data_IF_471257798621
#
_entry.id   IF_471257798621
#
_cell.length_a   1.000
_cell.length_b   1.000
_cell.length_c   1.000
_cell.angle_alpha   90.00
_cell.angle_beta   90.00
_cell.angle_gamma   90.00
#
_symmetry.space_group_name_H-M   'P 1'
#
loop_
_entity.id
_entity.type
_entity.pdbx_description
1 polymer ?
#
# COMPACT_ATOMS: atom_id res chain seq x y z
N UNK A 1 -4.94 28.86 -37.34
CA UNK A 1 -4.32 27.49 -37.36
C UNK A 1 -3.23 27.40 -36.63
N UNK A 2 -3.79 26.76 -34.99
CA UNK A 2 -2.69 26.11 -34.07
C UNK A 2 -1.91 24.86 -34.65
N UNK A 3 -0.86 24.95 -34.71
CA UNK A 3 0.14 23.67 -34.86
C UNK A 3 0.19 23.22 -33.13
N UNK A 4 -0.26 22.26 -33.18
CA UNK A 4 -0.18 21.27 -32.44
C UNK A 4 1.17 20.84 -32.35
N UNK A 5 2.42 21.27 -31.12
CA UNK A 5 3.44 20.32 -30.65
C UNK A 5 3.81 19.07 -30.26
N UNK A 6 3.90 17.93 -31.29
CA UNK A 6 3.86 16.30 -30.78
C UNK A 6 5.48 16.71 -30.15
N UNK A 7 5.18 16.53 -28.83
CA UNK A 7 6.66 15.81 -28.10
C UNK A 7 6.95 14.74 -28.16
N UNK A 8 7.83 14.56 -29.15
CA UNK A 8 8.32 12.84 -29.17
C UNK A 8 9.70 12.73 -28.14
N UNK A 9 9.17 12.40 -27.16
CA UNK A 9 10.54 11.53 -25.81
C UNK A 9 10.97 10.16 -26.44
N UNK A 10 12.07 10.64 -26.79
CA UNK A 10 12.75 8.88 -27.16
C UNK A 10 13.53 8.57 -25.54
N UNK A 11 12.95 7.45 -24.91
CA UNK A 11 13.33 6.88 -23.45
C UNK A 11 14.13 5.34 -23.89
N UNK A 12 14.87 4.92 -23.21
CA UNK A 12 15.66 4.01 -23.41
C UNK A 12 14.68 3.42 -23.02
N UNK A 13 14.43 1.73 -24.00
CA UNK A 13 13.73 0.66 -23.18
C UNK A 13 13.79 0.10 -21.68
N UNK A 14 15.18 0.22 -21.46
CA UNK A 14 15.23 -0.18 -19.87
C UNK A 14 14.48 0.71 -18.93
N UNK A 15 14.88 2.28 -19.24
CA UNK A 15 14.40 3.18 -18.95
C UNK A 15 12.67 3.35 -18.59
N UNK A 16 12.23 2.67 -20.11
CA UNK A 16 10.87 2.76 -20.10
C UNK A 16 10.45 1.88 -19.44
N UNK A 17 10.76 0.69 -18.97
CA UNK A 17 10.27 -0.48 -18.63
C UNK A 17 10.12 -0.25 -16.47
N UNK A 18 11.39 0.74 -16.44
CA UNK A 18 11.43 0.98 -14.99
C UNK A 18 9.96 2.28 -15.15
N UNK A 19 10.49 2.76 -15.78
CA UNK A 19 9.12 4.18 -15.87
C UNK A 19 7.52 3.96 -15.74
N UNK A 20 7.33 2.44 -16.89
CA UNK A 20 6.12 2.21 -16.50
C UNK A 20 5.84 1.14 -15.13
N UNK A 21 6.97 0.03 -14.81
CA UNK A 21 6.71 -0.15 -13.36
C UNK A 21 6.08 0.61 -12.46
N UNK A 22 7.17 2.09 -12.26
CA UNK A 22 6.67 2.99 -11.24
C UNK A 22 5.24 3.36 -12.03
N UNK A 23 5.02 3.73 -12.85
CA UNK A 23 3.28 4.38 -13.46
C UNK A 23 2.29 2.95 -12.62
N UNK A 24 2.87 1.78 -13.03
CA UNK A 24 1.51 0.92 -12.67
C UNK A 24 1.86 0.90 -11.05
N UNK A 25 2.48 0.57 -10.61
CA UNK A 25 2.91 0.50 -8.93
C UNK A 25 2.03 1.99 -8.38
N UNK A 26 1.87 2.89 -8.74
CA UNK A 26 1.60 4.40 -8.34
C UNK A 26 -0.11 4.27 -8.80
N UNK A 27 -0.43 3.76 -9.55
CA UNK A 27 -1.63 3.95 -10.57
C UNK A 27 -2.02 5.12 -11.33
N UNK A 28 -0.49 5.93 -11.58
CA UNK A 28 -0.59 7.17 -12.65
C UNK A 28 -0.21 7.13 -14.04
N UNK A 29 -1.05 8.08 -14.42
CA UNK A 29 -0.18 7.93 -15.76
C UNK A 29 1.05 8.32 -16.38
N UNK A 30 1.20 6.75 -17.15
CA UNK A 30 2.62 6.82 -17.81
C UNK A 30 3.25 8.13 -18.66
N UNK A 31 2.39 8.75 -19.42
CA UNK A 31 3.21 10.39 -19.73
C UNK A 31 2.96 11.35 -18.52
N UNK A 32 2.83 11.05 -17.41
CA UNK A 32 3.18 11.94 -16.21
C UNK A 32 4.62 11.55 -15.17
N UNK A 33 4.59 10.38 -15.60
CA UNK A 33 6.01 9.96 -14.56
C UNK A 33 6.64 9.89 -16.16
N UNK A 34 6.85 10.14 -17.04
CA UNK A 34 7.67 10.27 -18.14
C UNK A 34 8.24 11.64 -18.03
N UNK A 35 7.14 12.67 -18.09
CA UNK A 35 7.57 13.86 -18.15
C UNK A 35 8.38 14.71 -16.70
N UNK A 36 7.85 13.77 -15.84
CA UNK A 36 8.77 13.56 -14.36
C UNK A 36 10.55 13.87 -14.87
N UNK A 37 10.17 12.38 -15.24
CA UNK A 37 11.77 11.71 -15.28
C UNK A 37 12.24 12.47 -16.70
N UNK A 38 11.86 13.16 -17.36
CA UNK A 38 12.05 14.05 -18.36
C UNK A 38 13.15 15.54 -18.13
N UNK A 39 12.09 16.00 -16.70
CA UNK A 39 12.27 17.32 -16.40
C UNK A 39 13.69 16.99 -15.37
N UNK A 40 14.06 15.69 -14.59
CA UNK A 40 14.23 15.66 -13.43
C UNK A 40 15.92 14.83 -14.03
N UNK A 41 15.75 13.95 -15.33
CA UNK A 41 16.51 13.51 -15.54
C UNK A 41 16.19 11.71 -14.74
N UNK A 42 16.86 11.08 -15.14
CA UNK A 42 16.46 9.30 -15.01
C UNK A 42 16.61 9.36 -13.59
N UNK A 43 18.19 9.24 -12.76
CA UNK A 43 18.82 8.72 -11.60
C UNK A 43 17.74 9.64 -10.66
N UNK A 44 17.82 10.99 -10.92
CA UNK A 44 16.74 11.72 -10.10
C UNK A 44 15.58 11.28 -9.91
N UNK A 45 15.16 10.49 -11.27
CA UNK A 45 13.57 10.23 -11.01
C UNK A 45 13.54 9.12 -9.94
N UNK A 46 14.00 8.16 -10.38
CA UNK A 46 14.39 6.99 -9.77
C UNK A 46 14.55 7.08 -8.29
N UNK A 47 15.35 8.14 -7.87
CA UNK A 47 15.76 8.50 -6.84
C UNK A 47 14.47 8.84 -5.74
N UNK A 48 13.76 10.22 -6.73
CA UNK A 48 12.42 10.67 -6.35
C UNK A 48 11.59 9.62 -6.10
N UNK A 49 11.00 9.16 -6.51
CA UNK A 49 10.22 7.65 -6.69
C UNK A 49 10.28 6.63 -5.44
N UNK A 50 11.55 6.50 -5.62
CA UNK A 50 12.22 5.49 -4.30
C UNK A 50 11.92 6.10 -2.63
N UNK A 51 12.37 7.42 -2.63
CA UNK A 51 11.82 8.11 -1.66
C UNK A 51 10.45 7.98 -1.29
N UNK A 52 9.25 8.53 -2.16
CA UNK A 52 7.89 8.19 -2.10
C UNK A 52 7.77 6.93 -1.32
N UNK A 53 8.07 5.82 -2.01
CA UNK A 53 8.14 4.64 -1.46
C UNK A 53 8.65 4.22 0.08
N UNK A 54 10.14 4.96 0.08
CA UNK A 54 10.19 4.73 1.35
C UNK A 54 9.44 5.78 2.85
N UNK A 55 9.03 6.54 2.21
CA UNK A 55 7.89 7.81 3.19
C UNK A 55 6.98 7.11 3.37
N UNK A 56 6.39 5.96 2.42
CA UNK A 56 5.32 5.35 2.58
C UNK A 56 5.55 4.37 3.59
N UNK A 57 6.63 3.93 3.09
CA UNK A 57 7.15 2.53 4.28
C UNK A 57 7.28 3.11 5.53
N UNK A 58 7.54 4.05 5.31
CA UNK A 58 8.23 4.73 6.74
C UNK A 58 7.11 4.97 7.75
N UNK A 59 5.77 5.42 6.88
CA UNK A 59 4.24 6.20 7.31
C UNK A 59 3.26 5.32 7.33
N UNK A 60 4.09 4.07 6.78
CA UNK A 60 2.80 2.71 6.96
C UNK A 60 2.45 2.87 8.84
N UNK A 61 1.59 1.95 9.09
CA UNK A 61 1.34 1.60 10.42
C UNK A 61 2.08 0.28 10.94
N UNK A 62 2.98 0.24 11.82
CA UNK A 62 3.92 -0.95 12.18
C UNK A 62 2.87 -1.66 13.17
N UNK A 63 2.68 -2.62 12.42
CA UNK A 63 1.92 -3.86 13.12
C UNK A 63 2.82 -4.77 13.68
N UNK A 64 2.57 -5.35 14.98
CA UNK A 64 3.16 -6.37 15.50
C UNK A 64 2.76 -7.66 15.21
N UNK A 65 1.23 -7.64 15.34
CA UNK A 65 0.55 -8.93 14.82
C UNK A 65 -0.64 -8.24 13.58
N UNK A 66 -1.27 -9.51 13.37
CA UNK A 66 -2.85 -9.12 12.52
C UNK A 66 -3.87 -8.47 13.47
N UNK A 67 -3.48 -9.11 15.09
CA UNK A 67 -4.93 -8.97 15.87
C UNK A 67 -4.50 -7.13 16.25
N UNK A 68 -2.87 -6.90 16.87
CA UNK A 68 -2.35 -5.37 17.16
C UNK A 68 -2.75 -4.88 15.75
N UNK A 69 -2.95 -4.63 14.61
CA UNK A 69 -3.60 -4.11 13.92
C UNK A 69 -5.11 -4.01 13.50
N UNK A 70 -5.71 -4.89 13.90
CA UNK A 70 -7.19 -5.01 13.92
C UNK A 70 -7.23 -3.78 15.22
N UNK A 71 -7.02 -4.17 16.44
CA UNK A 71 -7.41 -3.73 17.75
C UNK A 71 -7.13 -1.84 17.65
N UNK A 72 -5.68 -1.80 17.43
CA UNK A 72 -5.10 -0.45 17.20
C UNK A 72 -6.26 0.54 16.11
N UNK A 73 -6.81 -0.25 14.85
CA UNK A 73 -7.75 0.65 13.89
C UNK A 73 -9.34 -0.20 14.22
N UNK A 74 -9.62 -0.35 15.46
CA UNK A 74 -11.19 -1.07 15.47
C UNK A 74 -11.94 -0.49 15.21
N UNK A 75 -12.47 0.73 15.48
CA UNK A 75 -13.18 1.52 15.05
C UNK A 75 -13.34 2.34 13.84
N UNK A 76 -12.18 2.24 12.72
CA UNK A 76 -11.91 2.65 11.48
C UNK A 76 -12.37 1.17 10.89
N UNK A 77 -12.02 -0.15 11.53
CA UNK A 77 -12.57 -1.36 11.00
C UNK A 77 -13.98 -2.02 10.52
N UNK A 78 -14.66 -1.34 12.37
CA UNK A 78 -15.68 -1.30 11.93
C UNK A 78 -16.98 -0.42 11.62
N UNK A 79 -16.70 0.73 11.42
CA UNK A 79 -17.44 1.18 9.65
C UNK A 79 -17.28 0.92 8.74
N UNK A 80 -16.17 -0.22 8.17
CA UNK A 80 -16.23 -0.54 7.49
C UNK A 80 -17.41 -1.53 6.97
N UNK A 81 -17.70 -2.56 5.70
CA UNK A 81 -18.83 -3.41 5.41
C UNK A 81 -17.94 -4.70 6.40
N UNK A 82 -17.04 -5.01 6.73
CA UNK A 82 -16.56 -6.30 7.35
C UNK A 82 -17.66 -6.14 9.14
N UNK A 83 -18.26 -7.32 8.87
CA UNK A 83 -18.59 -7.90 10.36
C UNK A 83 -17.59 -7.91 11.56
N UNK A 84 -18.16 -6.81 12.12
CA UNK A 84 -17.78 -6.72 14.11
C UNK A 84 -17.40 -7.91 14.60
N UNK A 85 -18.22 -9.35 14.65
CA UNK A 85 -18.03 -10.80 15.20
C UNK A 85 -17.28 -11.56 14.11
N UNK A 86 -17.13 -11.47 13.14
CA UNK A 86 -15.68 -11.73 12.47
C UNK A 86 -14.54 -11.29 12.41
N UNK A 87 -14.54 -9.73 12.82
CA UNK A 87 -13.31 -9.35 13.28
C UNK A 87 -12.84 -9.44 14.51
N UNK A 88 -13.39 -9.80 16.01
CA UNK A 88 -13.30 -10.01 16.76
C UNK A 88 -12.45 -11.60 16.65
N UNK A 89 -13.56 -12.46 15.96
CA UNK A 89 -12.86 -13.98 15.89
C UNK A 89 -11.16 -14.38 15.49
N UNK A 90 -10.86 -13.37 14.02
CA UNK A 90 -9.67 -12.82 13.59
C UNK A 90 -8.63 -12.44 14.62
N UNK A 91 -8.83 -11.37 15.18
CA UNK A 91 -7.90 -10.86 16.48
C UNK A 91 -7.88 -11.79 17.37
N UNK A 92 -8.66 -12.57 17.75
CA UNK A 92 -8.63 -13.79 19.01
C UNK A 92 -7.94 -15.00 18.38
N UNK A 93 -7.45 -14.69 17.07
CA UNK A 93 -6.96 -16.01 16.29
C UNK A 93 -7.73 -17.55 16.50
N UNK A 94 -8.94 -17.19 16.73
CA UNK A 94 -9.90 -18.40 16.53
C UNK A 94 -10.46 -18.62 15.53
N UNK A 95 -10.24 -17.20 14.08
CA UNK A 95 -10.32 -17.77 12.69
C UNK A 95 -8.96 -17.17 12.15
N UNK A 96 -8.64 -17.65 10.83
CA UNK A 96 -7.59 -16.85 9.89
C UNK A 96 -8.61 -16.28 8.86
N UNK A 97 -8.33 -15.21 8.70
CA UNK A 97 -8.74 -14.29 7.74
C UNK A 97 -9.16 -15.37 6.41
N UNK A 98 -10.06 -15.24 5.38
CA UNK A 98 -10.41 -15.59 4.37
C UNK A 98 -8.99 -14.71 3.18
N UNK A 99 -9.54 -14.56 2.12
CA UNK A 99 -8.54 -13.95 0.74
C UNK A 99 -9.33 -12.63 0.85
N UNK A 100 -10.53 -12.87 0.57
CA UNK A 100 -11.31 -11.30 0.74
C UNK A 100 -11.88 -10.64 2.09
N UNK A 101 -11.06 -11.47 3.27
CA UNK A 101 -11.22 -10.46 4.46
C UNK A 101 -10.05 -9.81 4.67
N UNK A 102 -8.95 -10.79 4.14
CA UNK A 102 -7.76 -10.14 4.68
C UNK A 102 -7.26 -8.71 3.21
N UNK A 103 -7.75 -8.54 2.04
CA UNK A 103 -7.97 -7.97 1.21
C UNK A 103 -8.75 -6.66 1.70
N UNK A 104 -10.03 -6.92 2.39
CA UNK A 104 -10.62 -5.55 3.18
C UNK A 104 -9.78 -5.06 4.29
N UNK A 105 -9.29 -6.07 5.04
CA UNK A 105 -8.45 -5.61 6.08
C UNK A 105 -7.14 -4.65 5.83
N UNK A 106 -6.28 -5.20 4.47
CA UNK A 106 -5.45 -4.20 3.80
C UNK A 106 -6.02 -2.93 3.39
N UNK A 107 -7.09 -2.83 2.39
CA UNK A 107 -7.42 -1.70 2.40
C UNK A 107 -7.91 -0.73 3.41
N UNK A 108 -8.53 -1.31 4.48
CA UNK A 108 -9.10 -0.62 5.38
C UNK A 108 -7.64 0.18 6.34
N UNK A 109 -6.67 -1.04 6.10
CA UNK A 109 -5.88 -0.26 7.09
C UNK A 109 -4.67 0.54 6.27
N UNK A 110 -4.73 0.78 5.27
CA UNK A 110 -3.58 1.08 4.23
C UNK A 110 -2.50 0.60 3.97
N UNK A 111 -2.76 -0.58 3.75
CA UNK A 111 -1.29 -1.55 3.61
C UNK A 111 -1.34 -2.42 2.62
N UNK A 112 -0.66 -3.08 2.46
CA UNK A 112 -0.29 -4.54 1.23
C UNK A 112 -1.20 -5.95 2.01
N UNK A 113 -1.85 -6.34 1.12
CA UNK A 113 -2.04 -7.75 1.89
C UNK A 113 -0.86 -8.89 2.35
N UNK A 114 -0.09 -8.67 1.29
CA UNK A 114 1.76 -9.54 1.77
C UNK A 114 2.04 -9.01 2.73
N UNK A 115 1.58 -7.69 2.91
CA UNK A 115 2.09 -7.12 4.53
C UNK A 115 1.58 -7.65 5.40
N UNK A 116 0.55 -8.09 5.95
CA UNK A 116 -0.79 -8.30 6.32
C UNK A 116 -0.43 -9.90 6.80
N UNK A 117 0.18 -10.78 5.68
CA UNK A 117 0.11 -12.01 5.81
C UNK A 117 1.24 -12.56 6.45
N UNK A 118 2.44 -11.57 6.30
CA UNK A 118 3.63 -11.51 6.94
C UNK A 118 3.95 -11.58 8.83
N UNK A 119 2.50 -10.73 8.63
CA UNK A 119 2.09 -10.69 9.89
C UNK A 119 2.34 -11.93 10.76
N UNK A 120 2.23 -12.02 12.11
CA UNK A 120 2.37 -13.00 13.16
C UNK A 120 0.75 -13.04 13.61
N UNK A 121 -0.27 -14.28 13.48
CA UNK A 121 -1.24 -14.08 13.91
C UNK A 121 -2.37 -13.27 15.15
N UNK A 122 -1.19 -13.27 16.36
CA UNK A 122 -1.50 -12.91 17.57
C UNK A 122 0.34 -12.10 18.24
N UNK A 123 0.41 -11.70 19.16
CA UNK A 123 1.20 -10.99 19.89
C UNK A 123 0.81 -11.35 21.49
N UNK A 124 1.85 -11.81 22.11
CA UNK A 124 2.18 -11.77 23.74
C UNK A 124 1.12 -10.92 24.46
N UNK A 125 1.07 -9.42 23.56
CA UNK A 125 0.57 -8.09 24.52
C UNK A 125 -1.05 -8.13 24.49
N UNK A 126 -1.28 -8.27 23.27
CA UNK A 126 -2.27 -8.41 21.96
C UNK A 126 -3.40 -9.40 22.59
N UNK A 127 -3.05 -10.64 23.43
CA UNK A 127 -4.09 -11.81 23.82
C UNK A 127 -4.49 -11.60 25.26
N UNK A 128 -4.23 -10.02 25.74
CA UNK A 128 -4.63 -9.67 26.65
C UNK A 128 -5.73 -8.71 26.72
N UNK A 129 -5.58 -7.93 26.06
CA UNK A 129 -5.58 -6.42 25.41
C UNK A 129 -7.07 -6.30 25.29
N UNK A 130 -8.19 -5.47 25.87
CA UNK A 130 -9.50 -5.18 25.03
C UNK A 130 -9.26 -3.67 24.46
N UNK A 131 -9.57 -4.19 22.86
CA UNK A 131 -9.53 -2.80 21.93
C UNK A 131 -10.36 -1.83 22.40
N UNK A 132 -9.53 -0.37 22.09
CA UNK A 132 -10.07 0.73 22.65
C UNK A 132 -10.18 1.63 21.51
#
# INVERSE_FOLDING_TARGET
>A
MSKQLQLRITVNPDEYETIKAIADQWQLSITAITLDFFRLGFDAGVEKYRRMAEALERDRPQFRSLAHGICTNWDKLTRTKLNPEKLAAIRDGKKKPTETELLRLALALDVSEEYLESLPLLDEETTNATCH
#
